data_IF_591877097945
#
_entry.id   IF_591877097945
#
_cell.length_a   1.000
_cell.length_b   1.000
_cell.length_c   1.000
_cell.angle_alpha   90.00
_cell.angle_beta   90.00
_cell.angle_gamma   90.00
#
_symmetry.space_group_name_H-M   'P 1'
#
loop_
_entity.id
_entity.type
_entity.pdbx_description
1 polymer ?
#
# COMPACT_ATOMS: atom_id res chain seq x y z
N UNK A 1 -18.67 6.87 -17.44
CA UNK A 1 -17.13 7.24 -17.37
C UNK A 1 -17.08 7.87 -18.32
N UNK A 2 -16.23 9.26 -17.48
CA UNK A 2 -16.27 10.24 -18.43
C UNK A 2 -14.46 9.62 -19.81
N UNK A 3 -14.94 10.55 -20.79
CA UNK A 3 -13.64 10.39 -22.11
C UNK A 3 -12.71 10.75 -21.91
N UNK A 4 -11.39 10.50 -21.37
CA UNK A 4 -10.17 11.40 -20.94
C UNK A 4 -9.70 12.38 -22.18
N UNK A 5 -10.25 12.29 -23.21
CA UNK A 5 -10.09 13.18 -24.35
C UNK A 5 -11.08 14.04 -25.16
N UNK A 6 -12.52 13.92 -25.04
CA UNK A 6 -13.13 14.59 -25.07
C UNK A 6 -14.44 14.98 -24.17
N UNK A 7 -13.81 14.21 -23.03
CA UNK A 7 -14.93 14.61 -22.00
C UNK A 7 -16.12 14.15 -21.72
N UNK A 8 -16.71 13.37 -23.02
CA UNK A 8 -17.79 12.74 -23.61
C UNK A 8 -18.45 11.79 -22.01
N UNK A 9 -19.46 11.82 -21.79
CA UNK A 9 -19.97 11.02 -20.48
C UNK A 9 -20.33 9.71 -20.51
N UNK A 10 -20.83 9.57 -21.96
CA UNK A 10 -20.90 8.03 -22.48
C UNK A 10 -19.17 7.21 -23.17
N UNK A 11 -19.05 6.03 -22.29
CA UNK A 11 -17.79 5.27 -22.96
C UNK A 11 -18.52 4.33 -22.48
N UNK A 12 -17.97 2.88 -23.49
CA UNK A 12 -18.46 1.73 -23.71
C UNK A 12 -17.16 0.50 -23.32
N UNK A 13 -17.33 -0.57 -22.63
CA UNK A 13 -16.55 -1.57 -22.26
C UNK A 13 -15.88 -2.22 -23.77
N UNK A 14 -15.08 -2.28 -24.38
CA UNK A 14 -14.75 -2.90 -25.42
C UNK A 14 -14.60 -4.03 -25.34
N UNK A 15 -13.22 -4.24 -24.39
CA UNK A 15 -12.77 -5.45 -23.35
C UNK A 15 -12.35 -5.30 -22.16
N UNK A 16 -12.67 -6.66 -21.41
CA UNK A 16 -12.22 -6.92 -19.82
C UNK A 16 -11.25 -7.80 -19.49
N UNK A 17 -10.98 -7.36 -18.66
CA UNK A 17 -9.98 -8.94 -18.18
C UNK A 17 -9.03 -8.71 -17.11
N UNK A 18 -9.42 -9.75 -16.23
CA UNK A 18 -8.87 -10.22 -14.91
C UNK A 18 -7.40 -9.53 -15.18
N UNK A 19 -6.88 -8.48 -14.18
CA UNK A 19 -5.46 -8.04 -13.81
C UNK A 19 -4.99 -8.79 -12.95
N UNK A 20 -4.17 -8.32 -12.10
CA UNK A 20 -3.50 -8.89 -10.48
C UNK A 20 -4.53 -8.71 -9.50
N UNK A 21 -5.02 -9.75 -9.16
CA UNK A 21 -6.10 -9.94 -8.02
C UNK A 21 -5.57 -9.13 -6.67
N UNK A 22 -6.68 -8.36 -6.49
CA UNK A 22 -8.46 -7.79 -7.28
C UNK A 22 -8.79 -7.03 -7.60
N UNK A 23 -7.80 -6.87 -9.30
CA UNK A 23 -8.28 -5.84 -9.96
C UNK A 23 -8.63 -6.16 -11.40
N UNK A 24 -9.19 -5.24 -12.03
CA UNK A 24 -9.71 -5.88 -12.88
C UNK A 24 -9.49 -4.47 -14.26
N UNK A 25 -8.64 -5.30 -15.29
CA UNK A 25 -8.38 -4.52 -16.62
C UNK A 25 -9.59 -4.23 -17.21
N UNK A 26 -9.90 -3.14 -17.83
CA UNK A 26 -10.67 -2.81 -18.78
C UNK A 26 -10.46 -1.80 -19.84
N UNK A 27 -10.47 -2.16 -21.48
CA UNK A 27 -10.52 -1.63 -22.61
C UNK A 27 -11.77 -0.68 -22.49
N UNK A 28 -11.80 0.44 -22.95
CA UNK A 28 -13.13 1.38 -23.50
C UNK A 28 -12.69 2.03 -24.60
N UNK A 29 -13.55 2.61 -25.04
CA UNK A 29 -13.93 3.22 -26.13
C UNK A 29 -15.21 4.54 -25.86
N UNK A 30 -14.84 5.14 -26.51
CA UNK A 30 -15.55 6.68 -26.33
C UNK A 30 -16.60 6.94 -26.95
N UNK A 31 -18.01 6.77 -27.08
CA UNK A 31 -18.84 6.69 -28.14
C UNK A 31 -19.08 8.16 -28.95
N UNK A 32 -18.22 9.26 -28.35
CA UNK A 32 -17.85 10.57 -29.19
C UNK A 32 -16.92 10.93 -30.38
N UNK A 33 -15.26 10.75 -29.63
CA UNK A 33 -14.53 10.33 -30.22
C UNK A 33 -14.14 9.63 -30.60
N UNK A 34 -14.43 8.21 -30.55
CA UNK A 34 -13.97 7.28 -30.45
C UNK A 34 -12.36 6.69 -30.17
N UNK A 35 -11.93 7.59 -29.13
CA UNK A 35 -10.61 7.37 -28.56
C UNK A 35 -10.87 6.44 -27.75
N UNK A 36 -9.96 5.06 -27.49
CA UNK A 36 -9.73 4.05 -26.74
C UNK A 36 -8.52 4.46 -25.82
N UNK A 37 -9.30 3.50 -24.35
CA UNK A 37 -8.36 4.16 -23.14
C UNK A 37 -8.75 3.07 -22.48
N UNK A 38 -7.48 2.63 -21.43
CA UNK A 38 -7.56 1.89 -20.44
C UNK A 38 -7.44 1.96 -19.00
N UNK A 39 -8.81 1.40 -18.40
CA UNK A 39 -9.36 1.74 -16.83
C UNK A 39 -8.68 0.61 -16.43
N UNK A 40 -8.22 0.55 -14.77
CA UNK A 40 -8.20 -0.42 -13.50
C UNK A 40 -9.50 -0.15 -12.63
N UNK A 41 -10.34 -1.02 -12.29
CA UNK A 41 -11.09 -1.00 -11.19
C UNK A 41 -10.49 -2.25 -10.12
N UNK A 42 -10.56 -1.60 -8.99
CA UNK A 42 -10.06 -2.03 -7.84
C UNK A 42 -11.04 -1.86 -6.86
N UNK A 43 -11.44 -3.12 -5.89
CA UNK A 43 -12.37 -2.49 -4.50
C UNK A 43 -10.99 -1.30 -3.68
N UNK A 44 -12.04 -0.51 -2.99
CA UNK A 44 -11.63 0.98 -2.00
C UNK A 44 -11.07 -0.22 -0.71
N UNK A 45 -10.45 0.57 -0.20
CA UNK A 45 -10.14 -0.20 1.51
C UNK A 45 -10.86 1.38 2.03
N UNK A 46 -10.94 2.35 1.65
CA UNK A 46 -11.46 3.56 2.61
C UNK A 46 -11.93 3.50 3.57
N UNK A 47 -13.26 2.81 3.41
CA UNK A 47 -14.51 2.54 4.32
C UNK A 47 -13.96 1.18 4.98
N UNK A 48 -12.82 0.37 5.06
CA UNK A 48 -12.34 -1.03 5.37
C UNK A 48 -12.21 -0.86 7.12
N UNK A 49 -12.91 -0.76 8.18
CA UNK A 49 -12.61 -1.03 9.41
C UNK A 49 -11.46 -1.40 9.57
N UNK A 50 -10.23 -1.38 10.72
CA UNK A 50 -9.30 -1.15 10.84
C UNK A 50 -9.38 -1.69 12.17
N UNK A 51 -9.32 -2.72 12.75
CA UNK A 51 -8.84 -3.09 14.43
C UNK A 51 -8.01 -3.03 14.63
N UNK A 52 -8.19 -2.94 16.22
CA UNK A 52 -6.78 -2.07 17.28
C UNK A 52 -7.41 -2.52 18.51
N UNK A 53 -6.82 -3.73 18.69
CA UNK A 53 -6.77 -4.64 20.15
C UNK A 53 -8.31 -5.21 20.26
N UNK A 54 -8.93 -5.82 19.50
CA UNK A 54 -9.88 -6.05 18.60
C UNK A 54 -11.12 -5.28 18.88
N UNK A 55 -11.02 -4.01 19.00
CA UNK A 55 -11.77 -3.24 18.90
C UNK A 55 -11.83 -2.10 17.71
N UNK A 56 -12.64 -1.58 17.15
CA UNK A 56 -12.89 -0.90 15.50
C UNK A 56 -12.02 0.78 16.01
N UNK A 57 -10.73 1.17 15.97
CA UNK A 57 -10.34 2.11 15.80
C UNK A 57 -9.79 3.01 15.06
N UNK A 58 -10.43 2.55 13.64
CA UNK A 58 -10.39 3.65 12.54
C UNK A 58 -10.51 2.92 11.37
N UNK A 59 -10.72 4.01 9.96
CA UNK A 59 -10.84 3.20 9.10
C UNK A 59 -9.22 3.36 7.99
N UNK A 60 -9.24 2.44 6.85
CA UNK A 60 -8.02 2.85 6.24
C UNK A 60 -7.62 3.70 5.60
N UNK A 61 -6.65 4.52 5.39
CA UNK A 61 -6.66 5.51 4.59
C UNK A 61 -5.00 5.89 3.81
N UNK A 62 -5.20 5.22 2.67
CA UNK A 62 -3.85 5.47 2.36
C UNK A 62 -2.74 6.45 2.35
N UNK A 63 -3.31 8.09 2.51
CA UNK A 63 -2.91 9.06 2.36
C UNK A 63 -1.64 8.53 4.02
N UNK A 64 -2.35 8.26 5.23
CA UNK A 64 -1.47 7.98 6.12
C UNK A 64 -0.32 6.89 5.69
N UNK A 65 -0.75 5.88 5.07
CA UNK A 65 0.38 5.28 5.10
C UNK A 65 1.34 5.62 3.92
N UNK A 66 1.16 6.30 3.03
CA UNK A 66 2.17 6.99 1.83
C UNK A 66 2.96 7.90 3.55
N UNK A 67 3.01 8.93 4.02
CA UNK A 67 2.76 9.12 4.58
C UNK A 67 4.20 8.75 5.69
N UNK A 68 3.79 7.22 5.98
CA UNK A 68 4.60 6.32 6.81
C UNK A 68 5.51 5.71 6.26
N UNK A 69 5.23 5.14 5.03
CA UNK A 69 6.70 4.65 4.29
C UNK A 69 7.55 6.13 4.02
N UNK A 70 6.77 7.08 3.42
CA UNK A 70 7.64 8.17 3.38
C UNK A 70 8.97 8.80 4.33
N UNK A 71 8.41 8.89 5.34
CA UNK A 71 9.02 8.78 6.74
C UNK A 71 10.32 8.01 7.17
N UNK A 72 10.12 6.59 6.27
CA UNK A 72 11.19 5.66 6.61
C UNK A 72 12.39 5.60 5.34
N UNK A 73 11.96 6.82 4.74
CA UNK A 73 13.11 6.78 3.41
C UNK A 73 14.13 8.17 4.23
N UNK A 74 14.49 8.69 5.30
CA UNK A 74 15.24 9.40 6.12
C UNK A 74 16.77 9.52 5.56
N UNK A 75 17.36 8.85 4.97
CA UNK A 75 18.49 8.05 4.27
C UNK A 75 18.50 8.75 2.65
N UNK A 76 17.20 8.47 2.25
CA UNK A 76 17.37 9.15 1.02
C UNK A 76 15.57 9.71 0.58
N UNK A 77 15.50 10.62 0.63
CA UNK A 77 14.49 11.54 0.44
C UNK A 77 14.19 11.79 -0.91
N UNK A 78 15.04 11.79 -1.55
CA UNK A 78 14.40 11.58 -3.34
C UNK A 78 13.94 10.22 -3.46
N UNK A 79 14.12 9.07 -3.11
CA UNK A 79 13.65 7.72 -2.98
C UNK A 79 12.17 8.07 -2.30
N UNK A 80 12.29 8.67 -1.54
CA UNK A 80 10.63 8.80 -0.62
C UNK A 80 9.57 9.60 -1.56
N UNK A 81 10.12 10.37 -2.27
CA UNK A 81 9.29 11.06 -3.24
C UNK A 81 8.40 10.13 -4.54
N UNK A 82 9.45 9.42 -5.02
CA UNK A 82 8.70 8.30 -6.29
C UNK A 82 8.42 6.87 -5.67
N UNK A 83 9.23 6.40 -4.48
CA UNK A 83 8.62 5.23 -4.37
C UNK A 83 7.60 4.85 -3.44
N UNK A 84 7.38 5.98 -2.17
CA UNK A 84 6.12 6.06 -1.16
C UNK A 84 4.77 5.95 -2.16
N UNK A 85 4.69 6.05 -2.98
CA UNK A 85 3.35 6.13 -3.27
C UNK A 85 3.29 4.40 -4.26
N UNK A 86 3.98 4.28 -4.73
CA UNK A 86 4.08 2.73 -5.41
C UNK A 86 4.23 1.83 -4.45
N UNK A 87 4.88 1.78 -3.52
CA UNK A 87 4.87 0.55 -1.89
C UNK A 87 3.46 0.97 -1.02
N UNK A 88 2.84 2.17 -1.20
CA UNK A 88 1.41 2.16 -0.60
C UNK A 88 0.31 1.25 -1.70
N UNK A 89 0.36 1.69 -2.89
CA UNK A 89 -0.59 0.86 -3.56
C UNK A 89 -0.09 -0.78 -3.94
N UNK A 90 1.07 -1.12 -3.27
CA UNK A 90 1.48 -2.64 -3.20
C UNK A 90 1.15 -3.17 -1.92
N UNK A 91 1.46 -2.62 -0.92
CA UNK A 91 0.59 -2.90 -0.08
C UNK A 91 -0.58 -2.55 -0.19
N UNK A 92 -1.55 -1.75 -0.09
CA UNK A 92 -3.14 -1.73 -0.47
C UNK A 92 -3.28 -3.10 -1.06
N UNK A 93 -2.67 -3.33 -2.32
CA UNK A 93 -3.23 -4.26 -3.18
C UNK A 93 -3.00 -5.55 -2.34
N UNK A 94 -2.17 -6.40 -1.38
CA UNK A 94 -1.86 -7.31 -0.83
C UNK A 94 -3.00 -6.88 0.39
N UNK A 95 -3.13 -6.14 1.02
CA UNK A 95 -4.26 -5.81 2.09
C UNK A 95 -5.83 -6.16 1.50
N UNK A 96 -5.67 -5.24 0.43
CA UNK A 96 -7.18 -6.17 -0.12
C UNK A 96 -7.63 -7.67 -0.20
N UNK A 97 -6.33 -8.15 -0.47
CA UNK A 97 -6.55 -9.56 -0.81
C UNK A 97 -6.94 -10.75 0.55
N UNK A 98 -6.67 -10.14 2.05
CA UNK A 98 -6.96 -10.25 2.90
C UNK A 98 -8.27 -10.58 3.15
N UNK A 99 -8.88 -11.80 3.44
CA UNK A 99 -10.24 -12.37 4.24
C UNK A 99 -11.01 -11.88 5.20
N UNK A 100 -10.15 -11.54 6.09
CA UNK A 100 -10.13 -11.80 7.56
C UNK A 100 -10.14 -10.05 7.79
N UNK A 101 -10.61 -9.39 8.85
CA UNK A 101 -10.85 -8.27 9.31
C UNK A 101 -9.37 -7.44 9.23
N UNK A 102 -9.28 -6.17 8.83
CA UNK A 102 -7.70 -5.48 9.05
C UNK A 102 -7.38 -5.38 10.46
N UNK A 103 -6.10 -5.81 10.56
CA UNK A 103 -5.57 -5.38 12.09
C UNK A 103 -4.80 -4.09 11.53
N UNK A 104 -4.38 -2.91 12.59
CA UNK A 104 -3.11 -2.67 12.73
C UNK A 104 -2.13 -2.60 12.50
N UNK A 105 -1.81 -4.35 13.16
CA UNK A 105 -0.70 -5.62 13.15
C UNK A 105 -0.06 -6.18 11.49
N UNK A 106 -1.32 -6.19 10.86
CA UNK A 106 -1.09 -6.72 9.78
C UNK A 106 -0.90 -5.96 8.95
N UNK A 107 -1.14 -4.39 8.63
CA UNK A 107 -0.59 -2.95 8.11
C UNK A 107 0.18 -2.97 8.68
N UNK A 108 0.65 -2.73 9.81
CA UNK A 108 2.41 -2.17 10.00
C UNK A 108 3.49 -3.56 9.38
N UNK A 109 3.15 -4.76 9.39
CA UNK A 109 4.02 -6.38 9.35
C UNK A 109 4.00 -6.13 7.80
N UNK A 110 3.07 -5.78 6.48
CA UNK A 110 2.75 -6.28 5.22
C UNK A 110 3.53 -4.71 5.01
N UNK A 111 3.60 -4.26 5.00
CA UNK A 111 4.20 -2.55 5.27
C UNK A 111 5.26 -2.71 5.50
N UNK A 112 6.20 -2.97 6.25
CA UNK A 112 7.91 -3.01 6.98
C UNK A 112 8.23 -4.60 5.60
N UNK A 113 7.40 -5.77 5.37
CA UNK A 113 8.00 -6.63 4.52
C UNK A 113 7.94 -5.85 3.24
N UNK A 114 7.43 -5.55 2.67
CA UNK A 114 7.29 -4.76 1.43
C UNK A 114 8.28 -3.55 1.46
N UNK A 115 8.62 -2.62 2.24
CA UNK A 115 9.71 -1.62 2.33
C UNK A 115 10.68 -2.42 2.25
N UNK A 116 11.09 -3.60 3.40
CA UNK A 116 12.07 -4.21 3.50
C UNK A 116 12.82 -4.72 2.27
N UNK A 117 11.66 -5.27 1.44
CA UNK A 117 12.17 -5.94 -0.08
C UNK A 117 12.61 -5.01 -1.24
N UNK A 118 12.24 -3.49 -0.87
CA UNK A 118 12.35 -2.60 -1.59
C UNK A 118 13.77 -2.11 -1.69
N UNK A 119 14.15 -1.54 -0.32
CA UNK A 119 14.86 -1.07 0.90
C UNK A 119 15.18 -1.59 1.71
N UNK A 120 16.17 -2.40 2.59
CA UNK A 120 16.21 -2.61 3.63
C UNK A 120 16.91 -2.06 4.56
N UNK A 121 17.27 -0.84 4.71
CA UNK A 121 17.66 0.66 5.11
C UNK A 121 16.50 1.32 5.79
N UNK A 122 15.29 1.41 4.74
CA UNK A 122 14.14 2.02 5.26
C UNK A 122 13.23 1.12 5.62
N UNK A 123 13.42 -0.01 5.63
CA UNK A 123 12.82 -1.54 6.22
C UNK A 123 12.71 -1.49 8.11
N UNK A 124 14.38 -1.15 7.98
CA UNK A 124 14.78 -1.22 9.44
C UNK A 124 14.40 0.46 10.46
N UNK A 125 14.49 1.46 9.81
CA UNK A 125 13.85 3.03 9.92
C UNK A 125 12.74 2.43 10.50
N UNK A 126 11.07 2.20 9.30
CA UNK A 126 10.35 1.79 9.23
C UNK A 126 9.83 0.89 10.93
N UNK A 127 10.31 -0.27 11.09
CA UNK A 127 10.29 -1.00 12.37
C UNK A 127 10.48 -0.57 13.63
N UNK A 128 11.53 0.66 13.18
CA UNK A 128 12.22 1.89 14.67
C UNK A 128 10.89 2.25 14.80
N UNK A 129 10.42 3.02 13.72
CA UNK A 129 9.62 3.79 14.10
C UNK A 129 7.81 3.53 14.53
N UNK A 130 7.81 1.80 14.01
CA UNK A 130 6.94 0.98 14.38
C UNK A 130 7.04 0.14 15.65
N UNK A 131 7.71 0.10 16.64
CA UNK A 131 7.96 -0.57 17.58
C UNK A 131 8.01 -2.02 16.83
N UNK A 132 8.59 -2.48 15.93
CA UNK A 132 8.99 -4.05 15.23
C UNK A 132 10.24 -4.61 15.89
N UNK A 133 10.87 -3.44 16.52
CA UNK A 133 12.37 -3.45 17.06
C UNK A 133 12.42 -3.77 18.26
N UNK A 134 12.29 -4.26 19.15
CA UNK A 134 12.40 -5.00 20.00
C UNK A 134 13.66 -4.86 21.05
N UNK A 135 14.39 -3.21 21.22
CA UNK A 135 15.59 -3.46 22.28
C UNK A 135 15.38 -4.25 23.29
N UNK A 136 15.52 -5.53 23.84
CA UNK A 136 16.39 -5.54 25.34
C UNK A 136 17.36 -5.19 25.69
N UNK A 137 17.23 -4.30 26.33
CA UNK A 137 18.27 -3.36 27.39
C UNK A 137 18.57 -4.18 28.43
N UNK A 138 19.81 -4.94 28.46
CA UNK A 138 20.25 -5.48 29.20
C UNK A 138 21.29 -4.31 29.77
N UNK A 139 21.36 -4.05 31.71
CA UNK A 139 22.19 -2.96 32.58
C UNK A 139 23.72 -3.27 32.09
N UNK A 140 24.06 -2.53 31.35
CA UNK A 140 25.20 -2.18 31.01
C UNK A 140 26.06 -2.67 29.84
N UNK A 141 25.39 -3.48 28.61
CA UNK A 141 26.20 -3.44 27.65
C UNK A 141 24.91 -3.23 26.06
N UNK A 142 25.31 -2.27 25.31
CA UNK A 142 24.22 -2.40 24.19
C UNK A 142 24.52 -3.27 23.29
N UNK A 143 23.74 -4.83 23.15
CA UNK A 143 23.52 -5.12 22.18
C UNK A 143 22.24 -5.20 20.76
N UNK A 144 22.53 -4.74 19.98
CA UNK A 144 21.43 -5.22 19.06
C UNK A 144 21.62 -6.19 18.44
N UNK A 145 20.46 -7.36 18.88
CA UNK A 145 20.32 -8.91 18.34
C UNK A 145 19.30 -8.43 16.98
N UNK A 146 20.28 -8.90 15.89
CA UNK A 146 19.31 -9.44 14.55
C UNK A 146 19.11 -11.13 14.66
N UNK A 147 17.94 -11.21 15.41
CA UNK A 147 17.01 -12.49 15.30
C UNK A 147 17.02 -12.94 13.78
N UNK A 148 18.13 -13.41 12.56
CA UNK A 148 17.26 -14.39 11.24
C UNK A 148 17.18 -15.32 11.79
N UNK A 149 15.79 -15.61 11.69
CA UNK A 149 15.58 -16.67 11.30
C UNK A 149 15.56 -17.62 9.82
N UNK A 150 15.90 -18.15 9.43
CA UNK A 150 16.59 -19.04 8.05
C UNK A 150 15.16 -19.63 8.01
#
# INVERSE_FOLDING_TARGET
MICINCFHVKTRVANSRPHTKPSVWRRRKCNSCQAVFTTYEKPSLDDRPILQNNSQADVFNIGRLIISISRSFQHDTKAAKYASLHLAETVESKLIAITKPLSTDDITAITYETIRHYDPVAGVQYAAQHDLVTSTRRPGRPSISFSYEA
#
